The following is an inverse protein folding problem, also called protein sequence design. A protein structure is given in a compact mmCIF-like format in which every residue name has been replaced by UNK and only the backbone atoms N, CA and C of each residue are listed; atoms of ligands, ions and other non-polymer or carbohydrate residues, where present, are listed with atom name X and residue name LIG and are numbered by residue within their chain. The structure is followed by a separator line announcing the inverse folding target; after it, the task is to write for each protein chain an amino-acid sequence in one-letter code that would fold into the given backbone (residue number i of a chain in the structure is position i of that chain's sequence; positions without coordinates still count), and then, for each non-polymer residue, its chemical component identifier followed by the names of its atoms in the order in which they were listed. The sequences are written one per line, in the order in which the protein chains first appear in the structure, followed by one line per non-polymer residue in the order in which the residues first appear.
data_IF_028119347060
#
_entry.id   IF_028119347060
#
_cell.length_a   1.000
_cell.length_b   1.000
_cell.length_c   1.000
_cell.angle_alpha   90.00
_cell.angle_beta   90.00
_cell.angle_gamma   90.00
#
_symmetry.space_group_name_H-M   'P 1'
#
loop_
_entity.id
_entity.type
_entity.pdbx_description
1 polymer ?
2 polymer ?
3 polymer ?
4 non-polymer ?
5 non-polymer ?
6 water ?
#
loop_
_entity_poly.entity_id
_entity_poly.type
_entity_poly.pdbx_seq_one_letter_code
_entity_poly.pdbx_strand_id
2 'polydeoxyribonucleotide' '(DG)(DG)(DG)(DT)(DT)(DT)(DC)(DC)(DA)(DC)(DT)(DT)(DA)(DT)(DT)(DC)(DA)(DA)(DG)(DT)(DT)(DT)(DT)(DT)(DA)(DG)' ?
3 'polydeoxyribonucleotide' '(DC)(DC)(DT)(DA)(DA)(DA)(DA)(DA)(DC)(DT)(DT)(DG)(DA)(DA)(DT)(DA)(DA)(DG)(DT)(DG)(DG)(DA)(DA)(DA)(DC)(DC)' ?
#
# COMPACT_ATOMS: atom_id res chain seq x y z
N UNK A 6 16.63 -14.83 -5.66
CA UNK A 6 16.81 -13.40 -5.86
C UNK A 6 17.48 -12.74 -4.66
N UNK A 7 17.28 -11.43 -4.51
CA UNK A 7 17.87 -10.67 -3.42
C UNK A 7 16.79 -10.23 -2.44
N UNK A 8 17.23 -9.90 -1.23
CA UNK A 8 16.30 -9.39 -0.22
C UNK A 8 15.63 -8.12 -0.70
N UNK A 9 14.31 -8.05 -0.49
CA UNK A 9 13.62 -6.78 -0.68
C UNK A 9 14.09 -5.79 0.37
N UNK A 10 14.30 -4.56 -0.05
CA UNK A 10 14.83 -3.55 0.86
C UNK A 10 13.85 -3.37 2.02
N UNK A 11 14.32 -3.40 3.27
CA UNK A 11 13.38 -3.36 4.41
C UNK A 11 12.40 -2.19 4.34
N UNK A 12 12.88 -1.03 3.88
CA UNK A 12 12.02 0.16 3.86
C UNK A 12 11.06 0.16 2.68
N UNK A 13 11.48 -0.40 1.55
CA UNK A 13 10.52 -0.60 0.46
C UNK A 13 9.40 -1.51 0.92
N UNK A 14 9.73 -2.49 1.77
CA UNK A 14 8.74 -3.45 2.22
C UNK A 14 7.67 -2.76 3.07
N UNK A 15 8.10 -1.99 4.08
CA UNK A 15 7.13 -1.23 4.86
C UNK A 15 6.35 -0.26 3.98
N UNK A 16 7.03 0.38 3.03
CA UNK A 16 6.32 1.25 2.11
C UNK A 16 5.27 0.51 1.32
N UNK A 17 5.58 -0.71 0.88
CA UNK A 17 4.56 -1.49 0.21
C UNK A 17 3.47 -1.91 1.18
N UNK A 18 3.84 -2.20 2.43
CA UNK A 18 2.83 -2.62 3.41
C UNK A 18 1.92 -1.48 3.82
N UNK A 19 2.44 -0.25 3.89
CA UNK A 19 1.56 0.90 4.12
C UNK A 19 0.50 1.00 3.02
N UNK A 20 0.88 0.75 1.78
CA UNK A 20 -0.05 0.87 0.67
C UNK A 20 -0.98 -0.34 0.59
N UNK A 21 -0.41 -1.54 0.46
CA UNK A 21 -1.18 -2.73 0.14
C UNK A 21 -1.34 -3.70 1.30
N UNK A 22 -0.65 -3.49 2.41
CA UNK A 22 -0.70 -4.45 3.49
C UNK A 22 -2.00 -4.39 4.27
N UNK A 23 -2.26 -5.45 5.02
CA UNK A 23 -3.45 -5.53 5.83
C UNK A 23 -3.23 -6.50 6.97
N UNK A 24 -3.64 -6.10 8.17
CA UNK A 24 -3.56 -6.92 9.37
C UNK A 24 -4.92 -7.52 9.68
N UNK A 25 -4.95 -8.78 10.12
CA UNK A 25 -6.22 -9.48 10.29
C UNK A 25 -6.32 -10.14 11.66
N UNK A 26 -7.54 -10.17 12.18
CA UNK A 26 -7.88 -10.86 13.42
C UNK A 26 -9.26 -11.48 13.26
N UNK A 27 -9.31 -12.81 13.25
CA UNK A 27 -10.56 -13.54 13.05
C UNK A 27 -11.06 -14.07 14.39
N UNK A 28 -12.22 -13.61 14.81
CA UNK A 28 -12.94 -14.17 15.94
C UNK A 28 -14.18 -14.84 15.36
N UNK A 29 -14.16 -16.17 15.28
CA UNK A 29 -15.20 -16.94 14.63
C UNK A 29 -15.95 -17.80 15.64
N UNK A 30 -17.27 -17.90 15.47
CA UNK A 30 -18.07 -18.80 16.28
C UNK A 30 -17.66 -20.23 16.00
N UNK A 31 -17.41 -21.00 17.06
CA UNK A 31 -16.94 -22.37 16.91
C UNK A 31 -17.53 -23.21 18.03
N UNK A 32 -18.39 -24.17 17.67
CA UNK A 32 -19.01 -25.04 18.66
C UNK A 32 -18.01 -26.00 19.30
N UNK A 33 -16.79 -26.08 18.78
CA UNK A 33 -15.78 -27.01 19.27
C UNK A 33 -14.63 -26.34 20.02
N UNK A 34 -14.73 -25.03 20.27
CA UNK A 34 -13.70 -24.32 21.03
C UNK A 34 -14.15 -24.16 22.48
N UNK A 35 -13.20 -24.35 23.40
CA UNK A 35 -13.53 -24.26 24.82
C UNK A 35 -14.32 -23.01 25.15
N UNK A 36 -14.13 -21.94 24.38
CA UNK A 36 -14.72 -20.65 24.66
C UNK A 36 -15.78 -20.26 23.64
N UNK A 37 -16.13 -21.18 22.74
CA UNK A 37 -17.09 -20.89 21.70
C UNK A 37 -16.56 -20.11 20.52
N UNK A 38 -15.32 -19.62 20.58
CA UNK A 38 -14.71 -18.90 19.47
C UNK A 38 -13.28 -19.37 19.30
N UNK A 39 -12.88 -19.54 18.04
CA UNK A 39 -11.47 -19.70 17.68
C UNK A 39 -10.99 -18.44 17.00
N UNK A 40 -9.68 -18.28 16.94
CA UNK A 40 -9.08 -17.03 16.50
C UNK A 40 -7.99 -17.30 15.47
N UNK A 41 -7.78 -16.30 14.62
CA UNK A 41 -6.69 -16.34 13.66
C UNK A 41 -6.15 -14.93 13.54
N UNK A 42 -4.84 -14.80 13.65
CA UNK A 42 -4.17 -13.51 13.60
C UNK A 42 -3.15 -13.55 12.47
N UNK A 43 -2.95 -12.42 11.82
CA UNK A 43 -1.96 -12.39 10.77
C UNK A 43 -1.93 -11.08 10.03
N UNK A 44 -1.07 -11.07 9.01
CA UNK A 44 -0.85 -9.95 8.12
C UNK A 44 -0.87 -10.46 6.69
N UNK A 45 -1.52 -9.72 5.79
CA UNK A 45 -1.71 -10.22 4.44
C UNK A 45 -1.62 -9.10 3.42
N UNK A 46 -1.28 -9.49 2.19
CA UNK A 46 -1.20 -8.60 1.04
C UNK A 46 -1.84 -9.30 -0.16
N UNK A 47 -2.74 -8.62 -0.85
CA UNK A 47 -3.43 -9.19 -2.02
C UNK A 47 -3.17 -8.34 -3.25
N UNK A 48 -2.71 -8.99 -4.33
CA UNK A 48 -2.34 -8.29 -5.56
C UNK A 48 -2.90 -9.01 -6.78
N UNK A 49 -2.94 -8.27 -7.90
CA UNK A 49 -3.23 -8.87 -9.20
C UNK A 49 -2.20 -9.95 -9.50
N UNK A 50 -2.65 -11.04 -10.15
CA UNK A 50 -1.73 -12.11 -10.52
C UNK A 50 -0.49 -11.53 -11.19
N UNK A 51 -0.66 -10.41 -11.90
CA UNK A 51 0.41 -9.65 -12.51
C UNK A 51 1.65 -9.55 -11.61
N UNK A 52 1.46 -9.20 -10.34
CA UNK A 52 2.56 -8.91 -9.43
C UNK A 52 2.78 -10.00 -8.39
N UNK A 53 2.40 -11.24 -8.73
CA UNK A 53 2.75 -12.39 -7.91
C UNK A 53 4.23 -12.38 -7.51
N UNK A 54 5.10 -11.89 -8.40
CA UNK A 54 6.53 -11.84 -8.11
C UNK A 54 6.83 -11.09 -6.81
N UNK A 55 6.16 -9.96 -6.60
CA UNK A 55 6.36 -9.21 -5.35
C UNK A 55 6.10 -10.11 -4.16
N UNK A 56 4.91 -10.73 -4.12
CA UNK A 56 4.58 -11.62 -3.01
C UNK A 56 5.64 -12.67 -2.80
N UNK A 57 6.15 -13.25 -3.89
CA UNK A 57 7.18 -14.29 -3.78
C UNK A 57 8.46 -13.73 -3.19
N UNK A 58 8.82 -12.50 -3.54
CA UNK A 58 10.05 -11.91 -3.03
C UNK A 58 9.90 -11.56 -1.56
N UNK A 59 8.73 -11.07 -1.16
CA UNK A 59 8.48 -10.80 0.25
C UNK A 59 8.54 -12.07 1.07
N UNK A 60 8.12 -13.19 0.47
CA UNK A 60 8.11 -14.47 1.18
C UNK A 60 9.52 -14.99 1.42
N UNK A 61 10.37 -14.95 0.40
CA UNK A 61 11.75 -15.38 0.60
C UNK A 61 12.54 -14.39 1.44
N UNK A 62 12.10 -13.13 1.51
CA UNK A 62 12.75 -12.17 2.39
C UNK A 62 12.42 -12.47 3.84
N UNK A 63 11.14 -12.68 4.15
CA UNK A 63 10.72 -12.98 5.51
C UNK A 63 10.83 -14.46 5.87
N UNK A 64 10.93 -15.34 4.87
CA UNK A 64 10.98 -16.77 5.13
C UNK A 64 9.74 -17.25 5.86
N UNK A 65 8.60 -16.60 5.60
CA UNK A 65 7.32 -16.91 6.22
C UNK A 65 6.22 -16.50 5.25
N UNK A 66 5.01 -16.96 5.52
CA UNK A 66 3.89 -16.59 4.66
C UNK A 66 3.60 -17.67 3.63
N UNK A 67 2.32 -17.77 3.26
CA UNK A 67 1.84 -18.76 2.31
C UNK A 67 1.14 -18.06 1.16
N UNK A 68 1.42 -18.49 -0.06
CA UNK A 68 0.91 -17.84 -1.28
C UNK A 68 -0.17 -18.72 -1.88
N UNK A 69 -1.35 -18.13 -2.12
CA UNK A 69 -2.44 -18.82 -2.77
C UNK A 69 -3.20 -17.84 -3.66
N UNK A 70 -3.86 -18.37 -4.67
CA UNK A 70 -4.71 -17.53 -5.50
C UNK A 70 -5.85 -16.96 -4.66
N UNK A 71 -6.41 -15.86 -5.15
CA UNK A 71 -7.54 -15.19 -4.49
C UNK A 71 -8.51 -14.80 -5.61
N UNK A 72 -9.51 -15.63 -5.83
CA UNK A 72 -10.32 -15.44 -7.00
C UNK A 72 -9.50 -15.78 -8.24
N UNK A 73 -10.05 -15.40 -9.39
CA UNK A 73 -9.42 -15.76 -10.65
C UNK A 73 -8.28 -14.82 -11.04
N UNK A 74 -8.32 -13.54 -10.67
CA UNK A 74 -7.31 -12.60 -11.14
C UNK A 74 -6.35 -12.12 -10.07
N UNK A 75 -6.49 -12.53 -8.81
CA UNK A 75 -5.63 -12.00 -7.76
C UNK A 75 -4.82 -13.11 -7.11
N UNK A 76 -3.83 -12.72 -6.31
CA UNK A 76 -2.96 -13.65 -5.59
C UNK A 76 -2.63 -13.00 -4.24
N UNK A 77 -2.67 -13.79 -3.17
CA UNK A 77 -2.43 -13.27 -1.83
C UNK A 77 -1.22 -13.92 -1.18
N UNK A 78 -0.59 -13.17 -0.28
CA UNK A 78 0.41 -13.69 0.65
C UNK A 78 -0.13 -13.45 2.05
N UNK A 79 -0.45 -14.53 2.76
CA UNK A 79 -0.97 -14.46 4.11
C UNK A 79 0.04 -15.06 5.08
N UNK A 80 0.12 -14.46 6.27
CA UNK A 80 0.95 -14.98 7.36
C UNK A 80 0.05 -15.06 8.58
N UNK A 81 -0.19 -16.26 9.07
CA UNK A 81 -0.96 -16.48 10.30
C UNK A 81 -0.37 -17.55 11.21
N UNK A 82 0.61 -18.33 10.76
CA UNK A 82 1.34 -19.20 11.67
C UNK A 82 1.84 -18.38 12.83
N UNK A 83 1.36 -18.71 14.04
CA UNK A 83 1.64 -17.85 15.18
C UNK A 83 3.12 -17.56 15.29
N UNK A 84 3.96 -18.60 15.36
CA UNK A 84 5.39 -18.41 15.46
C UNK A 84 5.92 -17.50 14.36
N UNK A 85 5.38 -17.63 13.14
CA UNK A 85 5.87 -16.81 12.03
C UNK A 85 5.48 -15.34 12.17
N UNK A 86 4.48 -15.02 13.01
CA UNK A 86 4.16 -13.62 13.24
C UNK A 86 5.31 -12.88 13.95
N UNK A 87 6.17 -13.60 14.69
CA UNK A 87 7.34 -12.96 15.26
C UNK A 87 8.14 -12.23 14.18
N UNK A 88 8.22 -12.80 12.99
CA UNK A 88 8.99 -12.18 11.91
C UNK A 88 8.36 -10.86 11.48
N UNK A 89 7.04 -10.85 11.30
CA UNK A 89 6.34 -9.62 10.96
C UNK A 89 6.55 -8.57 12.04
N UNK A 90 6.58 -8.98 13.30
CA UNK A 90 6.72 -7.99 14.37
C UNK A 90 8.16 -7.50 14.47
N UNK A 91 9.13 -8.39 14.22
CA UNK A 91 10.52 -7.94 14.20
C UNK A 91 10.75 -6.95 13.07
N UNK A 92 10.00 -7.08 11.97
CA UNK A 92 10.20 -6.14 10.87
C UNK A 92 9.68 -4.76 11.23
N UNK A 93 8.40 -4.67 11.61
CA UNK A 93 7.76 -3.38 11.79
C UNK A 93 8.19 -2.68 13.07
N UNK A 94 8.72 -3.41 14.03
CA UNK A 94 9.39 -2.73 15.13
C UNK A 94 10.62 -1.99 14.64
N UNK A 95 11.34 -2.58 13.66
CA UNK A 95 12.53 -1.94 13.12
C UNK A 95 12.20 -0.90 12.06
N UNK A 96 11.19 -1.15 11.24
CA UNK A 96 10.85 -0.30 10.10
C UNK A 96 9.38 0.08 10.16
N UNK A 97 9.01 0.96 11.09
CA UNK A 97 7.59 1.17 11.41
C UNK A 97 6.80 1.74 10.24
N UNK A 98 5.54 1.33 10.15
CA UNK A 98 4.61 1.92 9.21
C UNK A 98 4.41 3.39 9.51
N UNK A 99 3.83 4.09 8.52
CA UNK A 99 3.76 5.54 8.50
C UNK A 99 2.32 6.03 8.41
N UNK A 100 1.48 5.29 7.70
CA UNK A 100 0.10 5.69 7.49
C UNK A 100 -0.73 5.30 8.71
N UNK A 101 -2.05 5.49 8.62
CA UNK A 101 -2.94 5.11 9.72
C UNK A 101 -2.90 3.62 9.99
N UNK A 102 -2.33 2.82 9.09
CA UNK A 102 -2.26 1.37 9.29
C UNK A 102 -1.43 1.04 10.52
N UNK A 103 -0.45 1.88 10.86
CA UNK A 103 0.28 1.68 12.09
C UNK A 103 -0.66 1.50 13.26
N UNK A 104 -1.80 2.20 13.26
CA UNK A 104 -2.81 1.94 14.26
C UNK A 104 -3.26 0.49 14.24
N UNK A 105 -3.60 -0.01 13.05
CA UNK A 105 -4.00 -1.41 12.93
C UNK A 105 -2.86 -2.35 13.30
N UNK A 106 -1.62 -1.91 13.12
CA UNK A 106 -0.48 -2.73 13.54
C UNK A 106 -0.33 -2.77 15.06
N UNK A 107 -0.60 -1.65 15.74
CA UNK A 107 -0.50 -1.63 17.19
C UNK A 107 -1.56 -2.54 17.82
N UNK A 108 -2.81 -2.46 17.35
CA UNK A 108 -3.83 -3.40 17.80
C UNK A 108 -3.51 -4.83 17.39
N UNK A 109 -2.62 -4.99 16.40
CA UNK A 109 -2.12 -6.31 16.04
C UNK A 109 -1.11 -6.82 17.06
N UNK A 110 -0.26 -5.95 17.58
CA UNK A 110 0.68 -6.36 18.61
C UNK A 110 -0.04 -6.77 19.88
N UNK A 111 -1.05 -6.01 20.29
CA UNK A 111 -1.76 -6.32 21.53
C UNK A 111 -2.45 -7.68 21.45
N UNK A 112 -3.01 -8.00 20.28
CA UNK A 112 -3.64 -9.31 20.12
C UNK A 112 -2.59 -10.41 20.16
N UNK A 113 -1.47 -10.22 19.46
CA UNK A 113 -0.39 -11.20 19.55
C UNK A 113 -0.01 -11.48 20.99
N UNK A 114 0.12 -10.42 21.80
CA UNK A 114 0.47 -10.63 23.20
C UNK A 114 -0.58 -11.47 23.89
N UNK A 115 -1.86 -11.20 23.64
CA UNK A 115 -2.92 -12.01 24.23
C UNK A 115 -2.75 -13.48 23.85
N UNK A 116 -2.43 -13.74 22.57
CA UNK A 116 -2.35 -15.11 22.08
C UNK A 116 -1.04 -15.78 22.46
N UNK A 117 0.05 -15.00 22.62
CA UNK A 117 1.29 -15.58 23.10
C UNK A 117 1.11 -16.14 24.51
N UNK A 118 0.32 -15.47 25.35
CA UNK A 118 -0.01 -15.93 26.68
C UNK A 118 -1.10 -16.99 26.69
N UNK A 119 -1.66 -17.34 25.54
CA UNK A 119 -2.68 -18.38 25.39
C UNK A 119 -4.01 -17.99 26.06
N UNK A 120 -4.16 -16.72 26.46
CA UNK A 120 -5.40 -16.26 27.08
C UNK A 120 -6.62 -16.48 26.18
N UNK A 121 -6.44 -16.43 24.85
CA UNK A 121 -7.57 -16.50 23.92
C UNK A 121 -8.35 -17.82 24.03
N UNK A 122 -7.84 -18.78 24.79
CA UNK A 122 -8.55 -20.03 25.07
C UNK A 122 -9.39 -19.94 26.34
N UNK A 123 -9.34 -18.83 27.06
CA UNK A 123 -10.17 -18.59 28.23
C UNK A 123 -11.13 -17.43 27.93
N UNK A 124 -12.23 -17.41 28.69
CA UNK A 124 -13.30 -16.43 28.43
C UNK A 124 -12.75 -15.01 28.31
N UNK A 125 -12.08 -14.53 29.36
CA UNK A 125 -11.59 -13.15 29.39
C UNK A 125 -10.62 -12.85 28.25
N UNK A 126 -9.99 -13.87 27.67
CA UNK A 126 -9.09 -13.63 26.55
C UNK A 126 -9.85 -13.22 25.30
N UNK A 127 -10.97 -13.88 25.02
CA UNK A 127 -11.77 -13.54 23.85
C UNK A 127 -12.40 -12.16 24.01
N UNK A 128 -12.79 -11.80 25.23
CA UNK A 128 -13.29 -10.46 25.48
C UNK A 128 -12.27 -9.40 25.09
N UNK A 129 -11.01 -9.61 25.48
CA UNK A 129 -9.96 -8.66 25.14
C UNK A 129 -9.74 -8.60 23.63
N UNK A 130 -9.75 -9.76 22.97
CA UNK A 130 -9.61 -9.76 21.51
C UNK A 130 -10.79 -9.06 20.84
N UNK A 131 -11.94 -9.05 21.51
CA UNK A 131 -13.10 -8.35 20.97
C UNK A 131 -12.96 -6.84 21.16
N UNK A 132 -12.51 -6.41 22.33
CA UNK A 132 -12.25 -4.99 22.53
C UNK A 132 -11.24 -4.49 21.52
N UNK A 133 -10.25 -5.33 21.18
CA UNK A 133 -9.22 -4.94 20.24
C UNK A 133 -9.79 -4.88 18.82
N UNK A 134 -10.47 -5.95 18.40
CA UNK A 134 -10.98 -5.99 17.03
C UNK A 134 -11.96 -4.86 16.78
N UNK A 135 -12.64 -4.40 17.83
CA UNK A 135 -13.58 -3.29 17.66
C UNK A 135 -12.89 -2.09 17.01
N UNK A 136 -11.60 -1.91 17.27
CA UNK A 136 -10.88 -0.74 16.77
C UNK A 136 -10.02 -1.04 15.55
N UNK A 137 -9.92 -2.31 15.15
CA UNK A 137 -9.07 -2.71 14.04
C UNK A 137 -9.84 -2.76 12.73
N UNK A 138 -9.32 -2.08 11.71
CA UNK A 138 -9.89 -2.06 10.37
C UNK A 138 -11.38 -1.74 10.43
N UNK A 139 -12.24 -2.63 9.94
CA UNK A 139 -13.67 -2.38 9.87
C UNK A 139 -14.41 -2.74 11.16
N UNK A 140 -13.68 -3.14 12.20
CA UNK A 140 -14.28 -3.35 13.50
C UNK A 140 -15.09 -4.63 13.57
N UNK A 141 -16.01 -4.65 14.53
CA UNK A 141 -16.76 -5.86 14.82
C UNK A 141 -17.83 -6.12 13.77
N UNK A 142 -18.18 -7.39 13.61
CA UNK A 142 -19.32 -7.77 12.78
C UNK A 142 -20.60 -7.62 13.58
N UNK A 143 -21.70 -7.44 12.86
CA UNK A 143 -23.00 -7.28 13.51
C UNK A 143 -23.35 -8.50 14.35
N UNK A 144 -23.19 -9.69 13.78
CA UNK A 144 -23.40 -10.90 14.57
C UNK A 144 -22.53 -10.87 15.83
N UNK A 145 -21.30 -10.37 15.70
CA UNK A 145 -20.37 -10.33 16.82
C UNK A 145 -20.69 -9.19 17.77
N UNK A 146 -21.05 -8.02 17.25
CA UNK A 146 -21.48 -6.91 18.10
C UNK A 146 -22.64 -7.33 19.00
N UNK A 147 -23.72 -7.82 18.40
CA UNK A 147 -24.87 -8.29 19.19
C UNK A 147 -24.50 -9.45 20.10
N UNK A 148 -23.33 -10.06 19.92
CA UNK A 148 -22.84 -11.06 20.85
C UNK A 148 -21.99 -10.48 21.97
N UNK A 149 -21.42 -9.28 21.73
CA UNK A 149 -20.57 -8.60 22.71
C UNK A 149 -21.03 -7.15 22.83
N UNK A 150 -22.05 -6.89 23.65
CA UNK A 150 -22.59 -5.54 23.82
C UNK A 150 -21.73 -4.66 24.73
N UNK A 153 -18.27 -2.97 25.03
CA UNK A 153 -16.87 -3.01 24.62
C UNK A 153 -16.16 -1.70 24.98
N UNK A 154 -14.86 -1.62 24.68
CA UNK A 154 -14.05 -0.42 24.92
C UNK A 154 -13.28 -0.07 23.66
N UNK A 155 -12.65 1.12 23.66
CA UNK A 155 -12.02 1.65 22.45
C UNK A 155 -10.89 2.64 22.74
N UNK A 156 -10.86 3.74 21.99
CA UNK A 156 -9.92 4.85 22.13
C UNK A 156 -8.66 4.65 21.29
N UNK A 157 -8.75 4.91 19.99
CA UNK A 157 -7.64 4.70 19.06
C UNK A 157 -7.04 6.04 18.66
N UNK A 158 -5.71 6.13 18.77
CA UNK A 158 -5.01 7.38 18.51
C UNK A 158 -4.80 7.58 17.01
N UNK A 159 -4.75 8.84 16.60
CA UNK A 159 -4.49 9.18 15.21
C UNK A 159 -2.99 9.11 14.93
N UNK A 160 -2.63 8.48 13.84
CA UNK A 160 -1.24 8.39 13.46
C UNK A 160 -0.90 9.61 12.61
N UNK A 161 0.25 10.21 12.93
CA UNK A 161 0.65 11.46 12.31
C UNK A 161 2.17 11.45 12.27
N UNK A 162 2.71 10.65 11.36
CA UNK A 162 4.14 10.54 11.13
C UNK A 162 4.51 11.12 9.77
N UNK A 163 5.80 11.39 9.60
CA UNK A 163 6.36 11.93 8.36
C UNK A 163 7.06 10.82 7.57
N UNK A 164 7.28 11.10 6.29
CA UNK A 164 7.94 10.14 5.41
C UNK A 164 9.37 9.91 5.86
N UNK A 165 9.73 8.68 6.25
CA UNK A 165 11.04 8.46 6.86
C UNK A 165 12.21 8.58 5.89
N UNK A 166 12.10 8.00 4.70
CA UNK A 166 13.18 8.09 3.71
C UNK A 166 12.62 7.82 2.33
N UNK A 167 13.50 7.85 1.34
CA UNK A 167 13.08 7.68 -0.06
C UNK A 167 12.74 6.23 -0.37
N UNK A 168 13.45 5.28 0.25
CA UNK A 168 13.11 3.88 0.05
C UNK A 168 11.69 3.57 0.50
N UNK A 169 11.21 4.25 1.54
CA UNK A 169 9.81 4.15 1.91
C UNK A 169 8.90 4.65 0.79
N UNK A 170 9.21 5.82 0.24
CA UNK A 170 8.40 6.38 -0.83
C UNK A 170 8.31 5.41 -2.02
N UNK A 171 9.42 4.73 -2.32
CA UNK A 171 9.42 3.78 -3.44
C UNK A 171 8.46 2.63 -3.19
N UNK A 172 8.43 2.11 -1.96
CA UNK A 172 7.50 1.05 -1.65
C UNK A 172 6.06 1.53 -1.69
N UNK A 173 5.79 2.65 -1.04
CA UNK A 173 4.44 3.22 -1.09
C UNK A 173 4.04 3.51 -2.53
N UNK A 174 4.93 4.14 -3.29
CA UNK A 174 4.56 4.52 -4.66
C UNK A 174 4.37 3.29 -5.53
N UNK A 175 5.19 2.25 -5.31
CA UNK A 175 4.98 1.00 -6.03
C UNK A 175 3.57 0.46 -5.83
N UNK A 176 2.94 0.79 -4.71
CA UNK A 176 1.56 0.41 -4.46
C UNK A 176 0.56 1.46 -4.86
N UNK A 177 0.78 2.72 -4.46
CA UNK A 177 -0.17 3.80 -4.71
C UNK A 177 0.26 4.74 -5.83
N UNK A 178 1.48 4.58 -6.36
CA UNK A 178 1.96 5.48 -7.38
C UNK A 178 1.29 5.27 -8.74
N UNK A 179 1.42 6.28 -9.58
CA UNK A 179 0.76 6.29 -10.88
C UNK A 179 1.55 7.20 -11.81
N UNK A 180 1.86 6.70 -13.00
CA UNK A 180 2.64 7.43 -14.00
C UNK A 180 1.85 7.51 -15.28
N UNK A 181 1.47 8.72 -15.67
CA UNK A 181 0.49 8.92 -16.72
C UNK A 181 0.98 9.91 -17.77
N UNK A 182 0.76 9.58 -19.04
CA UNK A 182 1.02 10.51 -20.14
C UNK A 182 -0.33 11.02 -20.63
N UNK A 183 -0.54 12.33 -20.50
CA UNK A 183 -1.83 12.96 -20.78
C UNK A 183 -1.76 13.57 -22.18
N UNK A 184 -2.54 13.00 -23.10
CA UNK A 184 -2.63 13.52 -24.45
C UNK A 184 -3.85 14.45 -24.51
N UNK A 185 -3.59 15.76 -24.57
CA UNK A 185 -4.63 16.78 -24.43
C UNK A 185 -4.95 17.33 -25.82
N UNK A 186 -6.23 17.30 -26.18
CA UNK A 186 -6.65 17.81 -27.48
C UNK A 186 -6.54 19.33 -27.52
N UNK A 187 -6.97 19.90 -28.65
CA UNK A 187 -6.88 21.36 -28.84
C UNK A 187 -7.46 21.76 -30.21
N UNK A 191 -1.13 21.60 -34.33
CA UNK A 191 -0.69 20.29 -33.83
C UNK A 191 -1.79 19.63 -33.02
N UNK A 192 -2.42 20.40 -32.13
CA UNK A 192 -3.63 19.97 -31.45
C UNK A 192 -3.51 18.76 -30.55
N UNK A 193 -2.32 18.47 -30.02
CA UNK A 193 -2.15 17.43 -29.02
C UNK A 193 -0.99 17.78 -28.12
N UNK A 194 -1.28 18.36 -26.95
CA UNK A 194 -0.27 18.65 -25.96
C UNK A 194 0.06 17.40 -25.17
N UNK A 195 1.34 17.06 -25.09
CA UNK A 195 1.81 15.96 -24.25
C UNK A 195 2.19 16.51 -22.89
N UNK A 196 1.62 15.93 -21.83
CA UNK A 196 1.88 16.39 -20.47
C UNK A 196 2.01 15.17 -19.57
N UNK A 197 3.16 15.03 -18.92
CA UNK A 197 3.37 13.94 -17.98
C UNK A 197 2.67 14.25 -16.66
N UNK A 198 2.30 13.20 -15.94
CA UNK A 198 1.58 13.36 -14.70
C UNK A 198 1.98 12.26 -13.73
N UNK A 199 2.26 12.65 -12.50
CA UNK A 199 2.58 11.71 -11.43
C UNK A 199 1.50 11.84 -10.36
N UNK A 200 0.96 10.71 -9.91
CA UNK A 200 -0.15 10.77 -8.98
C UNK A 200 0.04 9.77 -7.86
N UNK A 201 -0.28 10.23 -6.64
CA UNK A 201 -0.45 9.37 -5.49
C UNK A 201 -1.85 9.63 -4.96
N UNK A 202 -2.60 8.56 -4.72
CA UNK A 202 -3.98 8.65 -4.29
C UNK A 202 -4.11 7.92 -2.96
N UNK A 203 -4.94 8.47 -2.08
CA UNK A 203 -5.05 7.95 -0.72
C UNK A 203 -6.28 8.54 -0.05
N UNK A 204 -6.88 7.73 0.83
CA UNK A 204 -8.08 8.14 1.55
C UNK A 204 -7.81 9.42 2.34
N UNK A 205 -8.86 10.21 2.53
CA UNK A 205 -8.70 11.49 3.22
C UNK A 205 -8.23 11.27 4.65
N UNK A 206 -8.45 10.08 5.21
CA UNK A 206 -7.97 9.77 6.56
C UNK A 206 -6.51 10.13 6.76
N UNK A 207 -5.73 10.25 5.68
CA UNK A 207 -4.30 10.53 5.76
C UNK A 207 -3.98 11.85 5.08
N UNK A 208 -4.84 12.85 5.31
CA UNK A 208 -4.58 14.19 4.79
C UNK A 208 -3.17 14.63 5.12
N UNK A 209 -2.75 14.46 6.38
CA UNK A 209 -1.50 15.04 6.82
C UNK A 209 -0.31 14.43 6.09
N UNK A 210 -0.31 13.10 5.91
CA UNK A 210 0.77 12.46 5.15
C UNK A 210 0.80 12.97 3.72
N UNK A 211 -0.37 13.03 3.07
CA UNK A 211 -0.40 13.47 1.68
C UNK A 211 0.15 14.88 1.53
N UNK A 212 -0.30 15.79 2.40
CA UNK A 212 0.17 17.18 2.32
C UNK A 212 1.68 17.27 2.47
N UNK A 213 2.28 16.34 3.21
CA UNK A 213 3.72 16.40 3.38
C UNK A 213 4.47 16.06 2.10
N UNK A 214 3.80 15.44 1.13
CA UNK A 214 4.44 15.16 -0.14
C UNK A 214 4.83 16.45 -0.87
N UNK A 215 4.01 17.48 -0.73
CA UNK A 215 4.30 18.76 -1.40
C UNK A 215 5.65 19.30 -0.93
N UNK A 216 5.85 19.40 0.39
CA UNK A 216 7.14 19.85 0.90
C UNK A 216 8.23 18.79 0.76
N UNK A 217 7.88 17.52 0.97
CA UNK A 217 8.90 16.47 0.94
C UNK A 217 9.48 16.32 -0.47
N UNK A 218 8.64 16.43 -1.50
CA UNK A 218 9.07 16.31 -2.89
C UNK A 218 9.27 17.66 -3.56
N UNK A 219 9.06 18.75 -2.83
CA UNK A 219 9.31 20.08 -3.36
C UNK A 219 8.53 20.35 -4.64
N UNK A 220 7.35 19.78 -4.77
CA UNK A 220 6.49 20.01 -5.93
C UNK A 220 5.14 19.36 -5.67
N UNK A 221 4.24 19.49 -6.64
CA UNK A 221 2.95 18.83 -6.59
C UNK A 221 1.87 19.70 -5.98
N UNK A 222 0.64 19.21 -6.10
CA UNK A 222 -0.49 19.87 -5.45
C UNK A 222 -1.51 18.82 -5.03
N UNK A 223 -2.31 19.18 -4.03
CA UNK A 223 -3.26 18.30 -3.38
C UNK A 223 -4.66 18.80 -3.67
N UNK A 224 -5.55 17.89 -4.09
CA UNK A 224 -6.97 18.19 -4.23
C UNK A 224 -7.77 16.99 -3.72
N UNK A 225 -9.03 17.25 -3.38
CA UNK A 225 -9.93 16.22 -2.88
C UNK A 225 -11.09 16.01 -3.85
N UNK A 226 -11.45 14.76 -4.04
CA UNK A 226 -12.62 14.37 -4.82
C UNK A 226 -13.46 13.43 -3.99
N UNK A 227 -14.66 13.09 -4.46
CA UNK A 227 -15.43 12.13 -3.69
C UNK A 227 -16.65 11.66 -4.49
N UNK A 228 -16.97 10.37 -4.36
CA UNK A 228 -18.13 9.75 -5.01
C UNK A 228 -19.13 9.36 -3.93
N UNK A 229 -20.26 10.08 -3.88
CA UNK A 229 -21.31 9.83 -2.88
C UNK A 229 -20.72 10.16 -1.51
N UNK A 230 -20.68 9.21 -0.57
CA UNK A 230 -20.17 9.52 0.75
C UNK A 230 -18.67 9.34 0.86
N UNK A 231 -18.00 8.87 -0.18
CA UNK A 231 -16.59 8.49 -0.10
C UNK A 231 -15.72 9.61 -0.66
N UNK A 232 -14.71 10.01 0.12
CA UNK A 232 -13.79 11.07 -0.27
C UNK A 232 -12.37 10.50 -0.39
N UNK A 233 -11.55 11.14 -1.21
CA UNK A 233 -10.14 10.77 -1.31
C UNK A 233 -9.35 11.96 -1.82
N UNK A 234 -8.02 11.84 -1.74
CA UNK A 234 -7.11 12.91 -2.12
C UNK A 234 -6.15 12.42 -3.20
N UNK A 235 -5.77 13.31 -4.08
CA UNK A 235 -4.72 13.06 -5.05
C UNK A 235 -3.54 13.96 -4.75
N UNK A 236 -2.34 13.45 -4.95
CA UNK A 236 -1.15 14.26 -5.07
C UNK A 236 -0.74 14.24 -6.54
N UNK A 237 -0.72 15.41 -7.17
CA UNK A 237 -0.56 15.50 -8.62
C UNK A 237 0.61 16.40 -8.95
N UNK A 238 1.46 15.95 -9.86
CA UNK A 238 2.60 16.72 -10.34
C UNK A 238 2.49 16.80 -11.86
N UNK A 239 2.45 18.03 -12.39
CA UNK A 239 2.37 18.25 -13.84
C UNK A 239 3.53 19.05 -14.41
N UNK A 240 4.15 19.93 -13.63
CA UNK A 240 5.29 20.70 -14.12
C UNK A 240 6.39 19.77 -14.61
N UNK A 241 6.75 19.87 -15.88
CA UNK A 241 7.73 18.92 -16.45
C UNK A 241 9.07 19.01 -15.72
N UNK A 242 9.57 20.23 -15.50
CA UNK A 242 10.84 20.35 -14.78
C UNK A 242 10.77 19.69 -13.41
N UNK A 243 9.63 19.80 -12.73
CA UNK A 243 9.49 19.09 -11.45
C UNK A 243 9.50 17.58 -11.68
N UNK A 244 8.84 17.12 -12.74
CA UNK A 244 8.80 15.69 -13.01
C UNK A 244 10.17 15.20 -13.46
N UNK A 245 10.84 15.98 -14.30
CA UNK A 245 12.12 15.55 -14.86
C UNK A 245 13.27 15.70 -13.90
N UNK A 246 13.17 16.61 -12.92
CA UNK A 246 14.27 16.90 -12.02
C UNK A 246 14.05 16.43 -10.58
N UNK A 247 12.82 16.48 -10.08
CA UNK A 247 12.53 16.12 -8.70
C UNK A 247 11.82 14.78 -8.53
N UNK A 248 10.94 14.40 -9.46
CA UNK A 248 10.19 13.15 -9.31
C UNK A 248 10.93 11.98 -9.92
N UNK A 249 11.39 12.12 -11.17
CA UNK A 249 12.05 11.00 -11.83
C UNK A 249 13.34 10.61 -11.13
N UNK A 250 14.19 11.52 -10.69
CA UNK A 250 15.46 11.10 -10.09
C UNK A 250 15.29 10.32 -8.79
N UNK A 251 14.24 10.61 -8.03
CA UNK A 251 14.00 9.86 -6.80
C UNK A 251 13.94 8.36 -7.10
N UNK A 252 13.11 7.97 -8.07
CA UNK A 252 12.83 6.57 -8.35
C UNK A 252 13.80 5.92 -9.32
N UNK A 253 14.73 6.69 -9.91
CA UNK A 253 15.90 6.07 -10.49
C UNK A 253 16.86 5.60 -9.40
N UNK A 254 17.11 6.48 -8.42
CA UNK A 254 17.93 6.12 -7.28
C UNK A 254 17.30 4.98 -6.49
N UNK A 255 15.99 5.07 -6.26
CA UNK A 255 15.25 4.13 -5.42
C UNK A 255 14.30 3.34 -6.32
N UNK A 256 14.77 2.18 -6.77
CA UNK A 256 14.05 1.42 -7.79
C UNK A 256 12.67 1.01 -7.29
N UNK A 257 11.72 0.98 -8.22
CA UNK A 257 10.36 0.53 -7.96
C UNK A 257 10.23 -0.98 -8.17
N UNK A 258 9.16 -1.55 -7.60
CA UNK A 258 8.89 -2.98 -7.69
C UNK A 258 7.52 -3.18 -8.34
N UNK A 259 7.36 -4.34 -8.98
CA UNK A 259 6.13 -4.65 -9.68
C UNK A 259 6.19 -4.31 -11.15
N UNK A 260 5.10 -4.60 -11.86
CA UNK A 260 5.07 -4.16 -13.25
C UNK A 260 5.03 -2.65 -13.31
N UNK A 261 4.56 -1.98 -12.25
CA UNK A 261 4.61 -0.53 -12.27
C UNK A 261 6.01 -0.03 -12.57
N UNK A 262 7.04 -0.75 -12.11
CA UNK A 262 8.40 -0.42 -12.56
C UNK A 262 8.46 -0.27 -14.07
N UNK A 263 7.80 -1.19 -14.80
CA UNK A 263 7.76 -1.06 -16.25
C UNK A 263 7.07 0.23 -16.67
N UNK A 264 5.96 0.58 -16.02
CA UNK A 264 5.25 1.81 -16.37
C UNK A 264 6.17 3.02 -16.22
N UNK A 265 6.96 3.07 -15.13
CA UNK A 265 7.85 4.19 -14.91
C UNK A 265 8.89 4.30 -16.01
N UNK A 266 9.59 3.20 -16.29
CA UNK A 266 10.57 3.19 -17.37
C UNK A 266 9.98 3.75 -18.66
N UNK A 267 8.74 3.38 -18.97
CA UNK A 267 8.06 3.92 -20.16
C UNK A 267 7.83 5.42 -20.01
N UNK A 268 7.31 5.82 -18.85
CA UNK A 268 7.17 7.24 -18.52
C UNK A 268 8.46 8.00 -18.80
N UNK A 269 9.59 7.42 -18.40
CA UNK A 269 10.88 8.10 -18.57
C UNK A 269 11.26 8.20 -20.04
N UNK A 270 11.06 7.12 -20.81
CA UNK A 270 11.27 7.19 -22.25
C UNK A 270 10.58 8.42 -22.83
N UNK A 271 9.31 8.63 -22.46
CA UNK A 271 8.59 9.81 -22.92
C UNK A 271 9.21 11.08 -22.36
N UNK A 272 9.57 11.05 -21.06
CA UNK A 272 10.17 12.22 -20.44
C UNK A 272 11.39 12.71 -21.21
N UNK A 273 12.25 11.79 -21.66
CA UNK A 273 13.45 12.20 -22.38
C UNK A 273 13.12 12.81 -23.74
N UNK A 274 11.90 12.58 -24.25
CA UNK A 274 11.48 13.21 -25.50
C UNK A 274 11.01 14.64 -25.28
N UNK A 275 10.20 14.87 -24.24
CA UNK A 275 9.87 16.23 -23.84
C UNK A 275 11.15 17.04 -23.63
N UNK A 276 12.13 16.45 -22.96
CA UNK A 276 13.41 17.12 -22.72
C UNK A 276 14.08 17.51 -24.03
N UNK A 277 14.07 16.61 -25.01
CA UNK A 277 14.68 16.88 -26.30
C UNK A 277 13.77 17.66 -27.24
N UNK A 278 12.60 18.08 -26.76
CA UNK A 278 11.62 18.82 -27.56
C UNK A 278 11.10 18.01 -28.74
N UNK A 279 11.29 16.68 -28.73
CA UNK A 279 10.85 15.86 -29.85
C UNK A 279 9.34 15.68 -29.90
N UNK A 280 8.64 15.87 -28.79
CA UNK A 280 7.18 15.73 -28.76
C UNK A 280 6.46 16.84 -29.49
N UNK A 281 7.17 17.86 -29.98
CA UNK A 281 6.59 18.94 -30.77
C UNK A 281 6.64 18.63 -32.27
N UNK A 282 7.06 17.41 -32.62
CA UNK A 282 7.18 16.95 -33.99
C UNK A 282 6.24 15.77 -34.22
N UNK A 283 5.89 15.55 -35.49
CA UNK A 283 5.02 14.42 -35.80
C UNK A 283 5.68 13.09 -35.44
N UNK A 284 6.91 12.87 -35.92
CA UNK A 284 7.55 11.59 -35.71
C UNK A 284 7.71 11.27 -34.23
N UNK A 285 7.98 12.28 -33.41
CA UNK A 285 8.12 12.11 -31.98
C UNK A 285 6.80 11.95 -31.25
N UNK A 286 5.78 12.71 -31.65
CA UNK A 286 4.46 12.51 -31.06
C UNK A 286 3.93 11.12 -31.35
N UNK A 287 4.29 10.55 -32.50
CA UNK A 287 3.91 9.16 -32.79
C UNK A 287 4.52 8.21 -31.77
N UNK A 288 5.84 8.28 -31.57
CA UNK A 288 6.49 7.39 -30.62
C UNK A 288 5.91 7.55 -29.23
N UNK A 289 5.53 8.77 -28.86
CA UNK A 289 4.88 8.99 -27.57
C UNK A 289 3.51 8.31 -27.54
N UNK A 290 2.78 8.35 -28.66
CA UNK A 290 1.48 7.69 -28.70
C UNK A 290 1.62 6.17 -28.62
N UNK A 291 2.64 5.61 -29.27
CA UNK A 291 2.82 4.16 -29.21
C UNK A 291 3.26 3.73 -27.82
N UNK A 292 3.92 4.61 -27.09
CA UNK A 292 4.39 4.25 -25.76
C UNK A 292 3.22 4.27 -24.76
N UNK A 293 2.30 5.22 -24.93
CA UNK A 293 1.13 5.27 -24.05
C UNK A 293 0.23 4.06 -24.26
N UNK A 294 0.09 3.62 -25.51
CA UNK A 294 -0.74 2.46 -25.79
C UNK A 294 -0.33 1.26 -24.94
N UNK A 295 0.97 1.00 -24.84
CA UNK A 295 1.47 -0.22 -24.20
C UNK A 295 1.87 0.00 -22.75
N UNK A 296 1.17 0.86 -22.01
CA UNK A 296 1.44 1.04 -20.60
C UNK A 296 0.12 1.20 -19.83
N UNK A 297 0.22 1.07 -18.51
CA UNK A 297 -0.92 1.19 -17.59
C UNK A 297 -1.91 0.06 -17.87
N UNK A 298 -3.20 0.35 -18.05
CA UNK A 298 -4.12 -0.71 -18.46
C UNK A 298 -3.85 -1.18 -19.89
N UNK A 299 -3.12 -0.40 -20.67
CA UNK A 299 -2.71 -0.81 -21.99
C UNK A 299 -1.61 -1.86 -22.06
N UNK A 300 -1.04 -2.21 -20.91
CA UNK A 300 -0.02 -3.24 -20.81
C UNK A 300 -0.66 -4.62 -20.84
X LIG D 1 -1.43 -1.05 -6.07
X LIG E 1 -3.79 1.70 0.17
X LIG F 1 -20.46 -1.20 12.04
X LIG F 1 -19.66 -1.28 10.87
X LIG F 1 -20.13 -2.36 12.97
X LIG F 1 -20.01 -3.57 12.21
X LIG F 1 -20.27 -0.26 12.56
X LIG F 1 -21.52 -1.23 11.78
X LIG F 1 -19.87 -0.54 10.28
X LIG F 1 -19.20 -2.16 13.50
X LIG F 1 -20.92 -2.48 13.72
X LIG F 1 -19.80 -4.30 12.80
#
# INVERSE_FOLDING_TARGET
MASSRRESINPWILTGFADAEGSFLLRIRNNNKSSVGYSTELGFQITLHNKDKSILENIQSTWKVGVIANSGDNAVSLKVTRFEDLKVIIDHFEKYPLITQKLGDYKLFKQAFSVMENKEHLKENGIKELVRIKAKLNWGLTDELKKAFPENISKERSLINKNIPNFKWLAGFTSGEGHFFVNLIKSKSKLGVQVQLRFRITQHIKDKNLMNSLITYLGCGYISESNKSEFSWLNFTVTKFSDINDKIIPVFQENTLIGVKLEDFEDWCKVAKLIEEKKHLTESGLDEIKKIKLNMNKGR
CA CA
CA CA
EDO C1 O1 C2 O2 H11 H12 HO1 H21 H22 HO2
#
